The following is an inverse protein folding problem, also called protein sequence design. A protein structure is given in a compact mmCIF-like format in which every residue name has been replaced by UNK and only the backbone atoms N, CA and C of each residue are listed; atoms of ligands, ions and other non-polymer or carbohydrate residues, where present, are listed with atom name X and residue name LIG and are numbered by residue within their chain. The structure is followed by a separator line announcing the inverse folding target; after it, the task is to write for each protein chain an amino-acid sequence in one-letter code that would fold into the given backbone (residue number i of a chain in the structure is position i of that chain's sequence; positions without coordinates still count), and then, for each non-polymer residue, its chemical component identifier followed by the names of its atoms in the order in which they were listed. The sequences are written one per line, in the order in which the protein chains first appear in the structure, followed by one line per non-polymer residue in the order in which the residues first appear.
data_IF_251383947358
#
_entry.id   IF_251383947358
#
_cell.length_a   1.000
_cell.length_b   1.000
_cell.length_c   1.000
_cell.angle_alpha   90.00
_cell.angle_beta   90.00
_cell.angle_gamma   90.00
#
_symmetry.space_group_name_H-M   'P 1'
#
loop_
_entity.id
_entity.type
_entity.pdbx_description
1 polymer ?
#
# COMPACT_ATOMS: atom_id res chain seq x y z
N UNK A 1 -0.49 5.07 19.00
CA UNK A 1 0.37 5.83 17.89
C UNK A 1 0.00 4.95 16.57
N UNK A 2 0.25 6.48 15.98
CA UNK A 2 -0.33 6.05 14.32
C UNK A 2 1.19 5.98 13.78
N UNK A 3 1.29 4.69 13.34
CA UNK A 3 2.46 3.61 12.76
C UNK A 3 1.91 4.35 11.23
N UNK A 4 3.12 5.42 10.48
CA UNK A 4 3.32 5.47 9.61
C UNK A 4 4.10 4.37 8.90
N UNK A 5 3.57 4.45 7.52
CA UNK A 5 4.70 3.77 6.85
C UNK A 5 5.64 4.20 6.35
N UNK A 6 6.95 3.91 6.40
CA UNK A 6 8.13 4.60 6.06
C UNK A 6 8.30 5.22 4.31
N UNK A 7 7.37 4.70 3.68
CA UNK A 7 7.48 4.73 2.25
C UNK A 7 6.15 5.72 1.54
N UNK A 8 5.51 6.07 2.93
CA UNK A 8 3.57 6.59 2.86
C UNK A 8 4.13 7.52 1.25
N UNK A 9 5.11 8.33 1.82
CA UNK A 9 4.76 9.84 0.19
C UNK A 9 5.84 9.69 -1.01
N UNK A 10 5.79 8.10 -1.12
CA UNK A 10 6.43 7.29 -2.50
C UNK A 10 6.08 5.91 -2.76
N UNK A 11 5.59 5.93 -2.36
CA UNK A 11 4.38 4.66 -2.61
C UNK A 11 3.36 4.89 -3.39
N UNK A 12 3.43 4.28 -4.40
CA UNK A 12 2.20 4.59 -5.53
C UNK A 12 1.07 4.44 -5.77
N UNK A 13 0.84 2.98 -4.74
CA UNK A 13 -0.51 2.75 -4.25
C UNK A 13 -1.11 4.22 -3.37
N UNK A 14 -0.45 4.24 -2.71
CA UNK A 14 -0.91 5.65 -1.83
C UNK A 14 -1.23 6.61 -2.46
N UNK A 15 -0.01 6.95 -3.10
CA UNK A 15 -0.24 8.34 -4.32
C UNK A 15 -1.74 8.17 -5.05
N UNK A 16 -1.82 7.03 -5.55
CA UNK A 16 -2.82 7.20 -6.54
C UNK A 16 -4.53 6.65 -6.19
N UNK A 17 -4.46 6.05 -4.75
CA UNK A 17 -5.62 5.52 -4.14
C UNK A 17 -5.72 6.56 -2.86
N UNK A 18 -4.81 7.03 -2.15
CA UNK A 18 -4.95 7.62 -0.74
C UNK A 18 -6.03 8.77 -0.86
N UNK A 19 -6.01 8.86 -1.67
CA UNK A 19 -7.57 10.30 -1.76
C UNK A 19 -8.90 9.90 -2.45
N UNK A 20 -8.55 8.51 -2.57
CA UNK A 20 -10.05 7.77 -3.48
C UNK A 20 -11.08 8.19 -2.09
N UNK A 21 -12.30 8.04 -2.40
CA UNK A 21 -13.67 7.67 -1.47
C UNK A 21 -14.06 6.43 -1.49
N UNK A 22 -13.21 5.37 -2.41
CA UNK A 22 -13.13 3.85 -2.66
C UNK A 22 -12.92 3.45 -1.27
N UNK A 23 -14.07 2.84 -0.41
CA UNK A 23 -13.86 1.95 1.34
C UNK A 23 -12.94 0.99 1.48
N UNK A 24 -13.09 0.43 0.26
CA UNK A 24 -11.64 -0.90 0.45
C UNK A 24 -10.36 -0.42 -0.02
N UNK A 25 -9.85 1.06 -0.87
CA UNK A 25 -9.00 1.53 -0.82
C UNK A 25 -8.51 2.11 0.92
N UNK A 26 -8.97 2.68 1.20
CA UNK A 26 -9.07 3.43 2.68
C UNK A 26 -9.02 2.22 3.68
N UNK A 27 -9.64 1.06 3.77
CA UNK A 27 -9.59 -0.06 4.58
C UNK A 27 -8.19 -0.64 4.28
N UNK A 28 -7.38 -0.64 3.00
CA UNK A 28 -6.06 -1.15 3.03
C UNK A 28 -5.07 -0.36 3.39
N UNK A 29 -5.56 1.40 3.20
CA UNK A 29 -4.24 2.22 3.73
C UNK A 29 -4.52 2.24 4.78
N UNK A 30 -5.15 1.96 6.04
CA UNK A 30 -5.65 2.22 7.21
C UNK A 30 -4.71 0.99 7.75
N UNK A 31 -5.26 -0.38 7.66
CA UNK A 31 -4.49 -1.24 8.29
C UNK A 31 -2.73 -1.47 7.35
N UNK A 32 -3.20 -1.42 6.12
CA UNK A 32 -1.31 -1.55 5.45
C UNK A 32 -0.32 -0.24 5.80
N UNK A 33 -0.99 1.03 5.43
CA UNK A 33 -0.20 1.81 5.23
C UNK A 33 0.31 2.57 6.85
N UNK A 34 -1.02 3.01 7.79
CA UNK A 34 -1.12 3.21 9.05
C UNK A 34 -1.37 2.54 9.81
N UNK A 35 -1.35 1.39 9.74
CA UNK A 35 -1.53 0.13 11.09
C UNK A 35 -0.93 -0.99 11.29
N UNK A 36 -1.45 -1.63 12.01
CA UNK A 36 -0.27 -2.89 12.42
C UNK A 36 0.37 -4.07 11.47
N UNK A 37 -0.96 -4.21 10.11
CA UNK A 37 -0.51 -4.80 9.33
C UNK A 37 0.29 -4.83 8.15
N UNK A 38 1.24 -3.07 8.47
CA UNK A 38 2.50 -2.82 7.95
C UNK A 38 3.26 -3.92 7.39
N UNK A 39 3.67 -4.93 8.54
CA UNK A 39 4.54 -5.53 8.10
C UNK A 39 4.46 -6.73 7.12
N UNK A 40 2.82 -6.78 6.78
CA UNK A 40 2.83 -8.00 6.03
C UNK A 40 2.21 -7.16 4.90
N UNK A 41 3.00 -5.96 4.10
CA UNK A 41 2.26 -5.26 2.82
C UNK A 41 3.24 -5.99 2.21
N UNK A 42 2.72 -6.81 1.06
CA UNK A 42 3.11 -7.45 -0.39
C UNK A 42 3.98 -6.51 -1.31
N UNK A 43 3.45 -5.31 -0.87
CA UNK A 43 4.05 -3.83 -1.92
C UNK A 43 5.70 -3.80 -1.28
N UNK A 44 5.54 -3.84 -0.32
CA UNK A 44 6.96 -3.80 0.59
C UNK A 44 7.72 -5.23 -0.30
N UNK A 45 7.72 -6.35 0.22
CA UNK A 45 8.13 -7.34 -0.39
C UNK A 45 8.35 -7.83 -1.39
N UNK A 46 7.43 -7.11 -2.31
CA UNK A 46 7.86 -6.99 -4.21
C UNK A 46 9.05 -6.18 -4.16
N UNK A 47 9.24 -4.76 -3.57
CA UNK A 47 10.28 -3.89 -3.56
C UNK A 47 11.74 -4.64 -3.27
N UNK A 48 11.92 -5.09 -1.90
CA UNK A 48 12.80 -5.37 -1.11
C UNK A 48 13.29 -7.24 -2.75
N UNK A 49 12.53 -7.65 -2.79
CA UNK A 49 12.71 -9.04 -3.86
C UNK A 49 13.12 -8.79 -5.27
N UNK A 50 12.81 -7.41 -5.60
CA UNK A 50 13.30 -7.17 -7.17
C UNK A 50 13.83 -5.77 -7.36
N UNK A 51 13.99 -5.11 -5.93
CA UNK A 51 14.89 -3.96 -5.80
C UNK A 51 14.32 -2.64 -6.40
N UNK A 52 12.78 -2.80 -6.79
CA UNK A 52 12.33 -1.81 -7.53
C UNK A 52 10.70 -1.65 -7.14
N UNK A 53 10.10 -0.52 -7.36
CA UNK A 53 8.58 -0.26 -6.99
C UNK A 53 7.98 -1.34 -7.67
N UNK A 54 6.78 -2.06 -7.55
CA UNK A 54 5.50 -2.56 -8.03
C UNK A 54 4.82 -1.79 -8.44
N UNK A 55 3.97 -1.96 -9.39
CA UNK A 55 2.97 -0.92 -10.16
C UNK A 55 1.95 -0.45 -9.11
N UNK A 56 1.39 0.56 -9.29
CA UNK A 56 0.38 1.23 -8.52
C UNK A 56 -0.65 0.83 -8.22
N UNK A 57 -1.09 -0.28 -9.37
CA UNK A 57 -2.16 -1.05 -9.09
C UNK A 57 -2.37 -2.35 -8.40
N UNK A 58 -1.21 -2.72 -8.10
CA UNK A 58 -0.88 -3.79 -6.85
C UNK A 58 -1.58 -3.48 -5.64
N UNK A 59 -2.46 -4.06 -4.96
CA UNK A 59 -3.27 -3.49 -3.58
C UNK A 59 -1.49 -4.33 -2.39
N UNK A 60 -1.96 -3.79 -1.49
CA UNK A 60 -1.23 -4.08 -0.12
C UNK A 60 -0.76 -5.29 0.39
N UNK A 61 -2.32 -6.41 -0.76
CA UNK A 61 -2.33 -8.10 -0.60
C UNK A 61 -1.57 -8.55 -1.46
N UNK A 62 -1.47 -7.53 -2.42
CA UNK A 62 -0.47 -8.20 -3.51
C UNK A 62 -1.26 -8.65 -4.71
N UNK A 63 -2.67 -8.61 -4.72
CA UNK A 63 -3.24 -8.56 -6.00
C UNK A 63 -3.35 -7.42 -6.45
N UNK A 64 -3.88 -7.46 -7.74
CA UNK A 64 -4.25 -5.73 -8.92
C UNK A 64 -5.54 -5.60 -8.49
N UNK A 65 -5.71 -4.25 -8.48
CA UNK A 65 -7.08 -3.46 -8.60
C UNK A 65 -7.75 -3.53 -9.74
N UNK A 66 -9.07 -3.96 -9.40
CA UNK A 66 -9.74 -3.65 -10.55
C UNK A 66 -11.15 -2.94 -10.40
N UNK A 67 -11.10 -1.70 -10.51
CA UNK A 67 -12.03 -0.35 -10.17
C UNK A 67 -12.99 -0.42 -11.42
#
# INVERSE_FOLDING_TARGET
MDQECEKLTTCGFFKKYGEVKDLACRGFINQYCLGDKMNECKRKEYSKKHGQAPSDDMMPTGHKIFL
#
